data_IF_945523995601
#
_entry.id   IF_945523995601
#
_cell.length_a   1.000
_cell.length_b   1.000
_cell.length_c   1.000
_cell.angle_alpha   90.00
_cell.angle_beta   90.00
_cell.angle_gamma   90.00
#
_symmetry.space_group_name_H-M   'P 1'
#
loop_
_entity.id
_entity.type
_entity.pdbx_description
1 polymer ?
#
# COMPACT_ATOMS: atom_id res chain seq x y z
N UNK A 1 0.54 -15.96 -11.55
CA UNK A 1 1.34 -15.55 -10.62
C UNK A 1 -0.08 -13.98 -9.85
N UNK A 2 0.26 -13.60 -8.66
CA UNK A 2 -0.63 -12.39 -8.16
C UNK A 2 0.67 -12.25 -6.52
N UNK A 3 0.98 -10.45 -6.79
CA UNK A 3 1.91 -10.24 -5.80
C UNK A 3 0.75 -8.88 -5.35
N UNK A 4 0.63 -9.03 -4.36
CA UNK A 4 0.19 -7.52 -3.36
C UNK A 4 0.68 -7.16 -2.47
N UNK A 5 1.30 -6.03 -2.98
CA UNK A 5 2.03 -5.32 -1.71
C UNK A 5 1.27 -4.27 -0.76
N UNK A 6 1.22 -4.64 0.48
CA UNK A 6 0.93 -3.78 1.66
C UNK A 6 1.92 -3.51 2.65
N UNK A 7 1.09 -2.44 3.25
CA UNK A 7 1.92 -1.38 4.23
C UNK A 7 2.17 0.06 4.48
N UNK A 8 2.68 0.60 5.15
CA UNK A 8 1.79 2.16 5.28
C UNK A 8 2.41 3.01 4.26
N UNK A 9 1.85 4.35 3.83
CA UNK A 9 2.18 5.12 3.21
C UNK A 9 3.47 5.39 3.42
N UNK A 10 4.37 5.54 1.99
CA UNK A 10 5.56 6.05 2.21
C UNK A 10 6.36 5.00 2.25
N UNK A 11 6.29 3.97 2.22
CA UNK A 11 7.43 2.69 2.25
C UNK A 11 7.77 2.41 1.41
N UNK A 12 7.45 2.59 -0.36
CA UNK A 12 8.09 2.21 -1.62
C UNK A 12 7.25 1.40 -2.10
N UNK A 13 6.11 0.87 -1.95
CA UNK A 13 5.20 0.00 -2.66
C UNK A 13 4.96 0.09 -3.99
N UNK A 14 4.96 1.37 -4.23
CA UNK A 14 4.83 1.57 -5.75
C UNK A 14 6.18 1.26 -6.75
N UNK A 15 7.19 2.09 -6.31
CA UNK A 15 8.48 1.81 -6.90
C UNK A 15 9.32 0.43 -6.86
N UNK A 16 8.66 -0.20 -5.35
CA UNK A 16 9.22 -2.02 -5.58
C UNK A 16 8.16 -2.50 -6.32
N UNK A 17 6.87 -2.33 -6.17
CA UNK A 17 6.23 -3.05 -7.26
C UNK A 17 6.14 -3.13 -9.11
N UNK A 18 6.72 -1.81 -9.18
CA UNK A 18 6.97 -1.50 -10.59
C UNK A 18 8.30 -2.44 -11.08
N UNK A 19 9.09 -2.08 -10.25
CA UNK A 19 10.56 -2.68 -10.72
C UNK A 19 10.75 -4.37 -10.10
N UNK A 20 9.78 -5.17 -9.28
CA UNK A 20 9.41 -6.49 -9.52
C UNK A 20 8.53 -7.08 -10.66
N UNK A 21 7.32 -6.44 -10.83
CA UNK A 21 6.56 -6.33 -12.28
C UNK A 21 7.73 -6.53 -13.06
N UNK A 22 8.42 -5.42 -13.48
CA UNK A 22 9.97 -5.31 -14.89
C UNK A 22 10.33 -7.03 -14.91
N UNK A 23 10.80 -7.50 -13.72
CA UNK A 23 11.70 -8.68 -13.29
C UNK A 23 11.09 -9.65 -13.82
N UNK A 24 9.81 -9.50 -12.74
CA UNK A 24 9.02 -11.14 -13.18
C UNK A 24 8.10 -11.18 -14.60
N UNK A 25 8.03 -9.76 -15.22
CA UNK A 25 7.38 -9.92 -16.54
C UNK A 25 6.10 -10.00 -16.35
N UNK A 26 5.45 -9.57 -15.29
CA UNK A 26 4.16 -8.99 -14.72
C UNK A 26 3.77 -7.82 -15.25
N UNK A 27 2.25 -7.60 -15.21
CA UNK A 27 1.80 -6.45 -15.36
C UNK A 27 1.83 -5.52 -13.70
N UNK A 28 1.69 -4.12 -13.75
CA UNK A 28 1.86 -3.56 -12.74
C UNK A 28 0.92 -2.61 -12.54
N UNK A 29 -0.15 -2.61 -11.04
CA UNK A 29 -1.07 -1.40 -11.07
C UNK A 29 -1.08 -1.16 -9.41
N UNK A 30 -1.09 0.02 -9.54
CA UNK A 30 -1.06 1.02 -8.68
C UNK A 30 -2.70 1.60 -8.05
N UNK A 31 -3.01 1.25 -6.89
CA UNK A 31 -4.49 0.82 -6.64
C UNK A 31 -5.11 2.31 -6.85
N UNK A 32 -4.36 3.33 -6.14
CA UNK A 32 -4.65 4.64 -6.05
C UNK A 32 -4.78 5.97 -7.20
N UNK A 33 -3.95 5.18 -8.63
CA UNK A 33 -3.73 5.59 -9.59
C UNK A 33 -4.81 4.99 -10.34
N UNK A 34 -5.12 3.72 -9.77
CA UNK A 34 -6.78 3.12 -10.45
C UNK A 34 -7.93 3.52 -10.13
N UNK A 35 -8.13 3.74 -8.66
CA UNK A 35 -9.03 4.99 -8.42
C UNK A 35 -9.41 5.87 -9.20
N UNK A 36 -7.71 7.04 -8.85
CA UNK A 36 -8.22 8.29 -9.68
C UNK A 36 -8.24 8.03 -11.15
N UNK A 37 -7.95 7.16 -11.80
CA UNK A 37 -8.54 7.14 -13.28
C UNK A 37 -9.47 6.83 -13.83
N UNK A 38 -10.28 5.88 -12.69
CA UNK A 38 -11.69 5.25 -12.48
C UNK A 38 -12.93 6.30 -12.38
N UNK A 39 -12.43 7.36 -11.19
CA UNK A 39 -13.20 8.45 -10.69
C UNK A 39 -13.19 9.55 -11.69
N UNK A 40 -12.18 9.79 -12.05
CA UNK A 40 -11.60 11.04 -13.26
C UNK A 40 -11.14 11.73 -11.87
N UNK A 41 -10.69 11.78 -10.29
CA UNK A 41 -10.32 12.81 -9.75
C UNK A 41 -9.27 12.25 -8.79
N UNK A 42 -8.83 12.99 -8.12
CA UNK A 42 -7.62 13.04 -7.43
C UNK A 42 -8.47 12.50 -6.06
N UNK A 43 -7.28 11.80 -5.36
CA UNK A 43 -7.92 10.91 -4.01
C UNK A 43 -8.13 12.34 -2.96
N UNK A 44 -7.52 13.61 -2.92
CA UNK A 44 -7.52 14.58 -2.27
C UNK A 44 -9.42 14.96 -2.78
N UNK A 45 -9.12 15.22 -3.76
CA UNK A 45 -10.56 15.38 -4.17
C UNK A 45 -11.81 14.66 -3.38
N UNK A 46 -11.32 13.32 -3.72
CA UNK A 46 -12.49 12.05 -3.52
C UNK A 46 -12.98 12.65 -1.78
N UNK A 47 -11.29 12.88 -1.26
CA UNK A 47 -11.91 12.87 0.14
C UNK A 47 -12.53 13.86 0.86
N UNK A 48 -12.26 15.41 -0.06
CA UNK A 48 -12.87 16.62 0.22
C UNK A 48 -14.53 16.46 -0.09
N UNK A 49 -15.05 15.70 -1.16
CA UNK A 49 -16.08 16.19 -1.87
C UNK A 49 -16.87 14.73 -1.13
N UNK A 50 -16.35 13.57 -0.87
CA UNK A 50 -17.56 12.28 -0.45
C UNK A 50 -16.88 11.37 1.11
N UNK A 51 -15.31 12.23 1.68
CA UNK A 51 -15.27 12.04 2.53
C UNK A 51 -14.01 10.71 2.78
N UNK A 52 -13.54 9.80 3.44
CA UNK A 52 -13.24 8.68 4.02
C UNK A 52 -13.66 7.62 4.03
N UNK A 53 -14.74 7.19 4.31
CA UNK A 53 -16.08 6.39 4.00
C UNK A 53 -16.36 6.02 2.23
N UNK A 54 -16.50 6.76 1.66
CA UNK A 54 -16.63 6.49 0.58
C UNK A 54 -15.47 6.41 -0.15
N UNK A 55 -14.22 6.72 -0.04
CA UNK A 55 -12.82 6.21 -0.34
C UNK A 55 -12.21 5.42 -0.14
N UNK A 56 -12.95 4.48 1.31
CA UNK A 56 -12.55 2.98 1.77
C UNK A 56 -13.75 2.03 0.58
N UNK A 57 -14.81 2.57 0.02
CA UNK A 57 -15.51 1.70 -0.51
C UNK A 57 -15.02 1.60 -2.17
N UNK A 58 -14.75 2.38 -2.31
CA UNK A 58 -13.63 2.74 -3.70
C UNK A 58 -12.51 1.69 -3.63
N UNK A 59 -11.54 1.92 -2.72
CA UNK A 59 -10.55 0.80 -2.34
C UNK A 59 -11.12 -1.00 -2.52
N UNK A 60 -12.29 -1.13 -1.38
CA UNK A 60 -12.50 -2.38 -1.56
C UNK A 60 -13.15 -2.84 -3.20
N UNK A 61 -13.67 -2.15 -3.85
CA UNK A 61 -14.48 -2.18 -5.22
C UNK A 61 -13.52 -2.58 -6.28
N UNK A 62 -11.87 -1.75 -6.09
CA UNK A 62 -11.15 -1.52 -6.61
C UNK A 62 -10.45 -3.39 -6.35
N UNK A 63 -10.01 -3.30 -5.24
CA UNK A 63 -9.48 -4.41 -4.57
C UNK A 63 -10.31 -6.03 -5.12
N UNK A 64 -11.37 -5.64 -5.37
CA UNK A 64 -12.08 -6.94 -5.81
C UNK A 64 -12.19 -7.34 -7.04
N UNK A 65 -11.70 -5.91 -7.94
CA UNK A 65 -11.57 -6.02 -9.58
C UNK A 65 -10.24 -6.19 -9.50
N UNK A 66 -9.18 -5.66 -9.36
CA UNK A 66 -7.86 -6.29 -9.25
C UNK A 66 -7.51 -7.95 -9.48
N UNK A 67 -7.98 -8.27 -8.19
CA UNK A 67 -7.97 -9.76 -7.79
C UNK A 67 -8.40 -10.92 -9.12
N UNK A 68 -9.37 -10.31 -9.76
CA UNK A 68 -9.94 -10.98 -11.11
C UNK A 68 -8.70 -11.31 -12.20
N UNK A 69 -7.72 -10.47 -12.01
CA UNK A 69 -6.26 -10.39 -13.27
C UNK A 69 -5.78 -11.42 -12.25
N UNK A 70 -5.23 -12.04 -13.05
CA UNK A 70 -3.75 -12.98 -13.01
C UNK A 70 -2.45 -12.17 -13.83
N UNK A 71 -1.07 -12.56 -12.97
CA UNK A 71 0.22 -12.16 -13.32
C UNK A 71 0.21 -10.93 -13.84
N UNK A 72 -0.21 -10.19 -12.33
CA UNK A 72 0.18 -8.47 -12.00
C UNK A 72 0.68 -8.44 -10.17
N UNK A 73 1.41 -7.26 -10.35
CA UNK A 73 1.75 -6.73 -9.32
C UNK A 73 0.83 -5.43 -8.97
N UNK A 74 0.05 -5.96 -7.35
CA UNK A 74 -0.76 -4.78 -6.63
C UNK A 74 -0.03 -3.93 -5.95
N UNK A 75 0.31 -2.82 -6.16
CA UNK A 75 0.54 -1.85 -4.83
C UNK A 75 -0.60 -1.19 -4.08
N UNK A 76 -1.36 -1.41 -3.20
CA UNK A 76 -2.55 -1.14 -2.57
C UNK A 76 -2.30 0.25 -1.53
N UNK A 77 -3.41 0.72 -1.16
CA UNK A 77 -3.18 1.97 -0.53
C UNK A 77 -2.81 1.57 0.77
N UNK A 78 -2.44 2.68 1.87
CA UNK A 78 -1.93 1.99 3.16
C UNK A 78 -3.30 2.04 3.72
N UNK A 79 -4.18 2.11 3.71
CA UNK A 79 -5.36 2.00 4.33
C UNK A 79 -6.16 0.90 3.56
N UNK A 80 -5.68 0.19 2.98
CA UNK A 80 -6.38 -1.09 2.59
C UNK A 80 -6.82 -2.17 3.85
N UNK A 81 -5.88 -2.26 4.95
CA UNK A 81 -6.35 -2.91 5.90
C UNK A 81 -7.70 -2.22 6.96
N UNK A 82 -8.12 -1.08 7.09
CA UNK A 82 -8.90 -0.77 7.73
C UNK A 82 -10.55 -0.99 7.64
N UNK A 83 -10.44 -1.82 6.28
CA UNK A 83 -11.74 -3.03 6.08
C UNK A 83 -11.55 -4.03 6.07
N UNK A 84 -12.78 -4.47 7.23
CA UNK A 84 -13.05 -5.83 7.48
C UNK A 84 -12.75 -6.92 5.95
N UNK A 85 -13.77 -6.50 5.17
CA UNK A 85 -13.75 -7.34 3.81
C UNK A 85 -12.93 -7.53 2.91
N UNK A 86 -11.83 -5.98 3.02
CA UNK A 86 -10.68 -6.12 2.36
C UNK A 86 -9.58 -7.53 2.94
N UNK A 87 -9.55 -7.54 4.10
CA UNK A 87 -8.81 -8.37 5.37
C UNK A 87 -9.16 -9.92 5.14
N UNK A 88 -10.38 -10.14 4.67
CA UNK A 88 -11.14 -11.26 4.35
C UNK A 88 -10.90 -11.94 2.72
N UNK A 89 -10.62 -10.67 1.87
CA UNK A 89 -10.05 -11.06 0.98
C UNK A 89 -8.26 -11.48 0.62
N UNK A 90 -7.82 -10.55 1.27
CA UNK A 90 -6.22 -10.49 0.97
C UNK A 90 -5.86 -11.33 1.83
N UNK A 91 -6.52 -12.20 2.97
CA UNK A 91 -5.85 -13.75 3.67
C UNK A 91 -6.26 -14.87 2.42
N UNK A 92 -7.23 -14.45 1.39
CA UNK A 92 -7.24 -15.40 0.45
C UNK A 92 -6.23 -16.13 -0.57
N UNK A 93 -5.42 -14.85 -0.83
CA UNK A 93 -4.68 -14.75 -1.34
C UNK A 93 -3.15 -15.33 -1.41
N UNK A 94 -2.40 -15.86 -2.04
CA UNK A 94 -0.97 -16.26 -1.80
C UNK A 94 0.03 -15.71 -1.80
N UNK A 95 0.09 -14.66 -2.70
CA UNK A 95 1.56 -13.83 -2.06
C UNK A 95 1.00 -12.48 -1.56
N UNK A 96 1.07 -12.09 -0.61
CA UNK A 96 0.71 -11.10 0.53
C UNK A 96 2.22 -10.53 0.85
N UNK A 97 3.20 -9.44 0.28
CA UNK A 97 4.14 -9.22 0.99
C UNK A 97 4.18 -7.73 1.93
N UNK A 98 4.40 -7.61 2.94
CA UNK A 98 4.35 -6.91 4.29
C UNK A 98 5.85 -5.74 3.90
N UNK A 99 5.40 -4.34 3.52
CA UNK A 99 6.79 -4.05 3.69
C UNK A 99 6.62 -3.10 4.98
N UNK A 100 7.52 -3.48 5.81
CA UNK A 100 7.35 -3.05 7.52
C UNK A 100 8.67 -2.14 7.32
N UNK A 101 8.04 -0.54 7.51
CA UNK A 101 8.57 0.76 7.89
C UNK A 101 8.28 1.44 9.05
N UNK A 102 9.03 1.46 9.55
CA UNK A 102 9.35 2.43 11.26
C UNK A 102 8.99 3.86 10.79
N UNK A 103 8.44 4.69 11.72
CA UNK A 103 8.32 6.11 11.83
C UNK A 103 9.39 6.64 11.08
N UNK A 104 10.33 6.85 11.51
CA UNK A 104 11.21 7.55 10.67
C UNK A 104 11.88 6.88 9.16
N UNK A 105 11.11 6.12 9.45
CA UNK A 105 12.33 5.62 7.72
C UNK A 105 10.44 6.42 6.45
N UNK A 106 9.38 5.89 7.18
CA UNK A 106 8.04 6.66 6.75
C UNK A 106 8.32 8.13 6.38
N UNK A 107 8.84 9.06 7.98
CA UNK A 107 9.12 10.64 8.01
C UNK A 107 9.77 10.52 7.07
N UNK A 108 10.81 9.93 6.38
CA UNK A 108 12.14 10.59 5.61
C UNK A 108 11.79 10.49 4.06
N UNK A 109 11.04 9.20 3.79
CA UNK A 109 10.41 8.95 2.98
C UNK A 109 9.46 10.08 2.50
N UNK A 110 8.34 10.31 3.75
CA UNK A 110 7.12 11.54 2.99
C UNK A 110 7.48 13.05 3.10
N UNK A 111 8.72 13.03 3.45
CA UNK A 111 9.03 14.82 4.05
C UNK A 111 8.59 15.98 2.51
N UNK A 112 8.58 15.42 1.56
CA UNK A 112 8.08 16.38 0.16
C UNK A 112 6.65 15.61 -0.21
N UNK A 113 6.02 15.06 0.74
CA UNK A 113 4.70 14.39 -0.14
C UNK A 113 3.50 14.72 0.94
N UNK A 114 3.88 15.06 1.89
CA UNK A 114 2.71 15.21 2.90
C UNK A 114 1.63 15.97 2.76
N UNK A 115 1.48 16.93 2.13
CA UNK A 115 0.46 17.61 1.59
C UNK A 115 -0.51 16.91 0.18
N UNK A 116 0.20 15.77 -0.38
CA UNK A 116 -0.73 14.91 -1.21
C UNK A 116 -1.66 13.88 -0.72
N UNK A 117 -1.20 13.72 0.80
CA UNK A 117 -1.79 12.79 1.62
C UNK A 117 -2.62 13.31 2.80
N UNK A 118 -4.10 13.04 2.41
CA UNK A 118 -5.82 13.89 3.20
C UNK A 118 -5.27 13.51 4.64
N UNK A 119 -4.99 12.44 5.38
CA UNK A 119 -4.55 12.28 6.07
C UNK A 119 -3.55 12.66 7.38
N UNK A 120 -2.66 13.29 6.89
CA UNK A 120 -1.36 13.85 7.11
C UNK A 120 -1.45 15.46 6.60
N UNK A 121 -2.12 15.87 5.65
CA UNK A 121 -2.01 16.95 4.99
C UNK A 121 -2.72 18.26 6.51
N UNK A 122 -3.63 17.71 7.43
CA UNK A 122 -4.57 18.89 8.28
C UNK A 122 -3.79 18.29 9.84
N UNK A 123 -2.72 17.55 9.71
CA UNK A 123 -2.32 17.34 10.99
C UNK A 123 -1.38 18.22 11.24
N UNK A 124 -1.34 18.89 12.58
CA UNK A 124 -0.20 19.64 13.79
C UNK A 124 1.35 18.70 14.00
N UNK A 125 1.07 17.57 14.03
CA UNK A 125 1.88 16.86 14.05
C UNK A 125 2.25 15.90 13.67
N UNK A 126 2.57 15.68 12.36
CA UNK A 126 2.68 14.79 11.16
C UNK A 126 3.61 13.39 11.63
N UNK A 127 4.52 13.41 12.66
CA UNK A 127 5.31 12.11 13.32
C UNK A 127 4.58 11.40 14.12
N UNK A 128 3.46 12.33 15.16
CA UNK A 128 2.70 11.69 16.06
C UNK A 128 1.48 10.84 15.35
N UNK A 129 0.98 11.79 14.25
CA UNK A 129 -0.03 10.79 13.15
C UNK A 129 0.29 9.64 12.40
N UNK A 130 1.73 9.88 11.75
CA UNK A 130 2.29 8.33 11.57
C UNK A 130 2.20 7.06 12.43
N UNK A 131 2.81 8.03 13.71
CA UNK A 131 3.20 6.51 14.43
C UNK A 131 1.47 5.98 15.07
N UNK A 132 0.96 6.84 15.50
CA UNK A 132 -0.92 6.50 15.89
C UNK A 132 -1.52 5.62 14.68
N UNK A 133 -1.46 5.82 13.81
CA UNK A 133 -2.19 5.28 12.28
C UNK A 133 -0.89 4.07 12.36
N UNK A 134 0.20 4.04 12.32
CA UNK A 134 1.27 2.97 12.14
C UNK A 134 0.66 1.61 12.89
N UNK A 135 0.68 1.78 14.47
CA UNK A 135 0.23 2.02 15.56
C UNK A 135 -1.18 0.38 15.14
N UNK A 136 -2.11 1.53 14.67
CA UNK A 136 -3.24 1.05 14.67
C UNK A 136 -3.58 -0.11 13.26
N UNK A 137 -2.41 -0.02 12.45
CA UNK A 137 -2.70 -1.13 11.55
C UNK A 137 -1.93 -2.45 11.41
N UNK A 138 -0.67 -1.59 11.93
CA UNK A 138 0.56 -2.83 12.34
C UNK A 138 -0.23 -3.72 12.41
N UNK A 139 -0.45 -4.61 13.60
CA UNK A 139 -1.50 -5.95 13.46
C UNK A 139 -2.08 -6.36 12.24
N UNK A 140 -2.49 -5.62 11.97
CA UNK A 140 -3.61 -6.10 10.65
C UNK A 140 -2.63 -6.55 9.36
N UNK A 141 -1.65 -5.39 8.80
CA UNK A 141 -0.47 -5.62 7.88
C UNK A 141 -0.37 -7.35 8.54
N UNK A 142 0.50 -7.80 9.48
CA UNK A 142 1.16 -8.52 9.71
C UNK A 142 -0.12 -9.98 9.54
N UNK A 143 -1.13 -9.80 10.17
CA UNK A 143 -2.28 -10.90 10.66
C UNK A 143 -2.66 -11.31 9.09
N UNK A 144 -2.38 -11.21 7.25
CA UNK A 144 -2.64 -11.07 6.50
C UNK A 144 -1.26 -11.03 5.28
N UNK A 145 -0.39 -10.97 5.70
CA UNK A 145 0.79 -11.24 4.95
C UNK A 145 1.57 -12.73 4.96
N UNK A 146 1.73 -13.14 3.70
CA UNK A 146 2.61 -14.46 3.72
C UNK A 146 4.16 -14.02 3.84
N UNK A 147 4.61 -13.01 3.78
CA UNK A 147 6.24 -12.60 3.41
C UNK A 147 5.74 -10.93 4.06
N UNK A 148 7.08 -11.11 5.29
CA UNK A 148 7.14 -9.18 5.45
C UNK A 148 8.88 -9.01 5.83
N UNK A 149 9.10 -8.45 4.64
CA UNK A 149 9.97 -7.40 4.45
C UNK A 149 10.33 -6.37 5.67
N UNK A 150 11.25 -6.39 6.10
CA UNK A 150 11.92 -5.26 7.07
C UNK A 150 12.64 -4.18 5.81
N UNK A 151 11.93 -2.83 5.81
CA UNK A 151 12.90 -2.15 5.08
C UNK A 151 13.61 -0.99 5.30
N UNK A 152 13.92 -0.63 7.27
CA UNK A 152 14.70 -0.13 7.63
C UNK A 152 16.19 0.04 6.99
N UNK A 153 16.71 1.19 6.63
CA UNK A 153 17.90 1.42 6.56
C UNK A 153 18.57 0.46 5.75
N UNK A 154 17.28 0.21 4.44
CA UNK A 154 17.93 -1.08 2.89
C UNK A 154 17.45 -0.23 2.19
N UNK A 155 18.54 -0.29 1.13
CA UNK A 155 18.04 0.53 -0.40
C UNK A 155 17.10 -0.52 -0.95
N UNK A 156 16.85 0.38 -2.20
CA UNK A 156 15.60 -0.34 -3.13
C UNK A 156 15.78 -1.90 -3.48
N UNK A 157 16.99 -2.00 -3.80
CA UNK A 157 17.90 -2.81 -4.43
C UNK A 157 17.64 -4.01 -3.39
N UNK A 158 18.39 -4.14 -2.17
CA UNK A 158 18.23 -5.34 -1.00
C UNK A 158 16.51 -5.55 -0.79
N UNK A 159 15.75 -4.48 -1.01
CA UNK A 159 14.83 -5.24 -0.72
C UNK A 159 13.91 -5.65 -1.83
N UNK A 160 14.10 -5.02 -2.73
CA UNK A 160 13.80 -6.17 -4.02
C UNK A 160 14.27 -7.77 -4.20
N UNK A 161 15.72 -7.45 -4.03
CA UNK A 161 16.32 -9.27 -4.04
C UNK A 161 15.80 -9.36 -2.71
N UNK A 162 15.29 -9.27 -1.55
CA UNK A 162 15.00 -10.33 -0.13
C UNK A 162 13.39 -10.90 -0.85
N UNK A 163 12.71 -9.91 -1.33
CA UNK A 163 11.27 -10.61 -1.82
C UNK A 163 11.21 -11.27 -3.18
N UNK A 164 12.52 -11.26 -4.44
CA UNK A 164 12.65 -12.30 -5.24
C UNK A 164 12.94 -13.69 -4.33
N UNK A 165 13.55 -13.87 -3.45
CA UNK A 165 14.33 -14.86 -2.94
C UNK A 165 13.20 -15.55 -2.11
N UNK A 166 12.22 -14.78 -1.46
CA UNK A 166 10.85 -15.29 -0.74
C UNK A 166 10.37 -15.90 -1.82
N UNK A 167 9.98 -15.59 -2.85
CA UNK A 167 9.00 -15.85 -3.95
C UNK A 167 9.42 -16.99 -4.53
N UNK A 168 10.81 -17.29 -4.96
CA UNK A 168 11.30 -17.91 -5.78
C UNK A 168 11.50 -19.34 -5.39
#
# INVERSE_FOLDING_TARGET
>A
MRIILIGFMGVGKTTIGKIIAKKLKLNFVDMDNYIEKREGKSISKIFEEYGEQHFRELESESLKDLIKSDNIVISTGGGIVTTKQNLEILKKEKIVIFLDGNTQTILNHLSKEIDKRPLLSKSNNVENTISNLLNERYEKYNSICDIKIDINEKNIEEVVSQILVNIG
#
